data_IF_487145111905
#
_entry.id   IF_487145111905
#
_cell.length_a   1.000
_cell.length_b   1.000
_cell.length_c   1.000
_cell.angle_alpha   90.00
_cell.angle_beta   90.00
_cell.angle_gamma   90.00
#
_symmetry.space_group_name_H-M   'P 1'
#
loop_
_entity.id
_entity.type
_entity.pdbx_description
1 polymer ?
#
# COMPACT_ATOMS: atom_id res chain seq x y z
N UNK A 1 31.92 -17.57 -9.58
CA UNK A 1 32.22 -15.92 -10.11
C UNK A 1 30.88 -15.41 -10.77
N UNK A 2 30.64 -16.44 -12.00
CA UNK A 2 29.40 -15.87 -13.28
C UNK A 2 28.33 -15.42 -12.02
N UNK A 3 27.93 -16.38 -11.17
CA UNK A 3 26.62 -16.79 -10.58
C UNK A 3 26.26 -15.20 -9.93
N UNK A 4 27.38 -14.68 -9.47
CA UNK A 4 26.95 -12.96 -8.60
C UNK A 4 27.06 -12.04 -9.38
N UNK A 5 27.97 -11.79 -10.59
CA UNK A 5 27.86 -11.17 -11.71
C UNK A 5 26.28 -10.52 -12.62
N UNK A 6 25.75 -11.89 -12.12
CA UNK A 6 24.47 -12.15 -12.64
C UNK A 6 23.00 -11.41 -11.98
N UNK A 7 23.36 -12.00 -10.82
CA UNK A 7 22.42 -12.02 -9.40
C UNK A 7 22.37 -10.11 -8.84
N UNK A 8 23.65 -9.28 -9.44
CA UNK A 8 23.20 -8.06 -8.45
C UNK A 8 22.36 -7.41 -9.63
N UNK A 9 22.26 -7.07 -10.94
CA UNK A 9 21.28 -6.28 -11.56
C UNK A 9 19.89 -6.91 -11.45
N UNK A 10 20.10 -7.95 -10.93
CA UNK A 10 18.31 -8.82 -10.71
C UNK A 10 18.22 -8.16 -9.51
N UNK A 11 18.72 -7.85 -7.90
CA UNK A 11 18.38 -7.45 -6.75
C UNK A 11 18.28 -6.27 -7.36
N UNK A 12 19.09 -5.10 -7.78
CA UNK A 12 18.85 -4.03 -7.94
C UNK A 12 17.15 -3.70 -8.50
N UNK A 13 17.10 -4.23 -9.77
CA UNK A 13 15.93 -4.12 -10.75
C UNK A 13 14.49 -4.41 -9.90
N UNK A 14 14.77 -5.49 -9.30
CA UNK A 14 13.65 -5.98 -8.00
C UNK A 14 13.63 -4.82 -7.03
N UNK A 15 14.75 -4.21 -6.11
CA UNK A 15 14.11 -3.24 -5.59
C UNK A 15 13.70 -2.02 -6.15
N UNK A 16 13.77 -1.49 -7.21
CA UNK A 16 13.13 -0.57 -8.30
C UNK A 16 11.74 -0.31 -8.09
N UNK A 17 11.67 -2.01 -8.81
CA UNK A 17 10.45 -1.97 -9.40
C UNK A 17 9.18 -2.08 -7.68
N UNK A 18 9.91 -2.80 -6.74
CA UNK A 18 9.26 -3.27 -5.64
C UNK A 18 8.77 -1.52 -4.96
N UNK A 19 9.39 -0.49 -5.03
CA UNK A 19 9.54 0.61 -4.37
C UNK A 19 8.12 1.45 -5.83
N UNK A 20 8.38 1.65 -6.92
CA UNK A 20 7.36 1.72 -7.66
C UNK A 20 5.91 1.32 -7.71
N UNK A 21 6.28 0.03 -7.22
CA UNK A 21 4.73 -0.91 -6.92
C UNK A 21 3.85 -0.18 -5.59
N UNK A 22 4.60 -0.25 -4.48
CA UNK A 22 4.21 0.04 -3.36
C UNK A 22 3.84 1.55 -3.58
N UNK A 23 4.44 2.41 -3.79
CA UNK A 23 4.12 3.61 -4.73
C UNK A 23 2.98 3.50 -5.13
N UNK A 24 2.95 3.00 -6.38
CA UNK A 24 1.41 3.15 -6.71
C UNK A 24 0.26 2.48 -6.21
N UNK A 25 0.36 1.31 -5.67
CA UNK A 25 -0.66 0.58 -4.52
C UNK A 25 -1.13 1.61 -3.60
N UNK A 26 -0.28 2.28 -3.15
CA UNK A 26 -0.78 3.04 -1.79
C UNK A 26 -1.50 4.70 -2.56
N UNK A 27 -1.01 5.05 -4.05
CA UNK A 27 -1.71 6.11 -4.45
C UNK A 27 -3.08 5.66 -4.87
N UNK A 28 -3.40 4.99 -5.79
CA UNK A 28 -4.01 4.67 -7.10
C UNK A 28 -5.14 3.64 -5.98
N UNK A 29 -4.71 2.43 -4.84
CA UNK A 29 -5.87 1.48 -4.37
C UNK A 29 -5.98 2.21 -3.41
N UNK A 30 -5.25 2.90 -2.80
CA UNK A 30 -6.00 3.52 -1.61
C UNK A 30 -6.93 5.21 -1.01
N UNK A 31 -7.77 5.14 -2.17
CA UNK A 31 -8.79 6.31 -2.18
C UNK A 31 -8.94 6.71 -1.02
N UNK A 32 -9.36 6.21 0.31
CA UNK A 32 -9.85 6.13 1.33
C UNK A 32 -8.50 6.28 2.55
N UNK A 33 -7.69 6.25 2.36
CA UNK A 33 -6.76 6.11 3.30
C UNK A 33 -6.17 7.90 3.37
N UNK A 34 -5.98 8.27 4.42
CA UNK A 34 -5.27 9.65 4.76
C UNK A 34 -3.99 9.83 4.00
N UNK A 35 -3.75 11.27 3.94
CA UNK A 35 -2.42 11.45 3.09
C UNK A 35 -1.50 11.54 4.23
N UNK A 36 -1.44 11.44 5.18
CA UNK A 36 -0.42 11.42 5.94
C UNK A 36 -0.21 9.90 6.31
N UNK A 37 -1.39 9.05 6.37
CA UNK A 37 -0.62 7.54 6.42
C UNK A 37 -0.51 7.22 5.23
N UNK A 38 -0.62 7.62 3.93
CA UNK A 38 -0.05 7.61 2.90
C UNK A 38 1.68 7.52 2.51
N UNK A 39 1.73 8.96 2.96
CA UNK A 39 3.07 9.36 2.99
C UNK A 39 4.13 8.55 4.08
N UNK A 40 3.33 8.22 5.55
CA UNK A 40 4.00 7.13 6.45
C UNK A 40 4.53 6.05 5.84
N UNK A 41 3.55 5.02 5.13
CA UNK A 41 3.79 3.87 4.16
C UNK A 41 4.88 4.11 3.18
N UNK A 42 5.06 5.17 2.53
CA UNK A 42 5.87 5.49 1.07
C UNK A 42 6.80 5.53 1.83
N UNK A 43 7.51 5.86 2.99
CA UNK A 43 8.38 6.25 4.05
C UNK A 43 9.15 5.04 4.20
N UNK A 44 8.05 4.01 4.93
CA UNK A 44 8.21 2.92 5.52
C UNK A 44 8.63 1.70 4.09
N UNK A 45 8.12 1.91 3.14
CA UNK A 45 8.59 1.46 2.14
C UNK A 45 9.81 1.72 1.21
N UNK A 46 10.47 3.14 1.62
CA UNK A 46 11.48 3.39 1.04
C UNK A 46 12.67 3.02 1.69
N UNK A 47 12.70 3.17 3.43
CA UNK A 47 13.88 2.82 3.59
C UNK A 47 13.55 1.08 4.50
N UNK A 48 12.54 0.37 4.61
CA UNK A 48 12.79 -1.16 4.51
C UNK A 48 12.32 -1.89 3.44
N UNK A 49 12.50 -1.10 1.94
CA UNK A 49 11.99 -1.83 0.92
C UNK A 49 10.90 -2.51 0.49
N UNK A 50 11.50 -4.06 0.04
CA UNK A 50 10.81 -5.10 0.38
C UNK A 50 10.04 -5.57 1.63
N UNK A 51 10.66 -5.82 2.78
CA UNK A 51 9.60 -5.68 4.32
C UNK A 51 9.04 -5.18 4.51
N UNK A 52 9.15 -3.46 4.29
CA UNK A 52 7.95 -2.73 3.97
C UNK A 52 6.79 -2.82 3.87
N UNK A 53 6.96 -3.33 2.12
CA UNK A 53 6.01 -3.59 0.84
C UNK A 53 4.72 -4.84 1.84
N UNK A 54 5.42 -5.47 2.35
CA UNK A 54 4.71 -6.90 2.45
C UNK A 54 4.27 -6.67 4.25
N UNK A 55 4.50 -5.96 5.00
CA UNK A 55 4.00 -5.36 6.32
C UNK A 55 2.77 -4.47 5.77
N UNK A 56 3.03 -3.53 4.88
CA UNK A 56 2.36 -2.54 4.38
C UNK A 56 0.81 -3.38 3.92
N UNK A 57 1.16 -4.22 3.09
CA UNK A 57 -0.04 -5.81 2.54
C UNK A 57 -0.64 -6.65 3.45
N UNK A 58 0.36 -6.77 5.02
CA UNK A 58 -0.32 -7.37 6.04
C UNK A 58 -1.59 -6.43 6.43
N UNK A 59 -1.09 -5.17 6.79
CA UNK A 59 -1.73 -4.47 7.88
C UNK A 59 -2.87 -4.04 7.36
N UNK A 60 -2.65 -3.30 5.87
CA UNK A 60 -3.12 -2.07 5.19
C UNK A 60 -4.22 -3.14 4.26
N UNK A 61 -3.52 -4.02 3.84
CA UNK A 61 -4.63 -4.59 2.77
C UNK A 61 -5.57 -5.81 3.50
N UNK A 62 -5.21 -6.94 4.59
CA UNK A 62 -5.70 -7.67 5.67
C UNK A 62 -6.58 -7.25 6.37
N UNK A 63 -6.37 -5.52 6.90
CA UNK A 63 -7.30 -5.19 7.89
C UNK A 63 -8.49 -4.79 7.35
N UNK A 64 -8.56 -4.12 5.68
CA UNK A 64 -9.93 -4.09 5.19
C UNK A 64 -10.06 -2.67 5.75
N UNK A 65 -9.05 -2.10 6.33
CA UNK A 65 -9.80 -0.58 7.03
C UNK A 65 -10.06 0.01 6.79
N UNK A 66 -9.92 0.46 5.14
CA UNK A 66 -10.51 1.38 4.17
C UNK A 66 -12.05 0.88 3.34
N UNK A 67 -11.98 -0.14 3.63
CA UNK A 67 -13.03 -0.87 3.03
C UNK A 67 -14.73 0.01 3.74
N UNK A 68 -15.81 0.00 2.89
CA UNK A 68 -17.03 0.29 3.37
C UNK A 68 -17.28 -0.86 4.38
N UNK A 69 -17.81 -0.87 5.54
CA UNK A 69 -18.23 -2.22 6.19
C UNK A 69 -19.55 -2.26 5.60
N UNK A 70 -20.39 -3.75 5.32
CA UNK A 70 -21.51 -3.80 4.42
C UNK A 70 -22.50 -2.16 5.78
N UNK A 71 -22.58 -2.67 6.90
CA UNK A 71 -22.68 -1.94 7.88
C UNK A 71 -22.86 -0.57 7.41
N UNK A 72 -21.60 0.56 7.42
CA UNK A 72 -21.59 1.88 7.28
C UNK A 72 -22.41 2.03 6.05
N UNK A 73 -22.06 1.22 5.12
CA UNK A 73 -22.60 1.73 3.87
C UNK A 73 -24.88 1.72 4.09
N UNK A 74 -25.25 0.79 4.80
CA UNK A 74 -26.50 0.97 4.63
C UNK A 74 -26.80 2.07 6.03
N UNK A 75 -25.78 2.36 7.05
CA UNK A 75 -26.51 3.02 8.13
C UNK A 75 -26.24 4.82 7.67
N UNK A 76 -25.32 5.12 6.38
CA UNK A 76 -25.42 6.38 5.16
C UNK A 76 -26.66 5.92 4.63
N UNK A 77 -27.52 5.18 4.06
CA UNK A 77 -28.60 5.40 3.55
C UNK A 77 -30.07 5.18 4.66
N UNK A 78 -30.03 5.69 5.78
CA UNK A 78 -30.89 5.96 6.55
C UNK A 78 -30.83 7.63 7.12
N UNK A 79 -29.64 8.09 7.06
CA UNK A 79 -29.87 9.48 6.94
C UNK A 79 -30.49 10.35 6.36
N UNK A 80 -31.55 11.42 6.77
CA UNK A 80 -32.56 12.06 6.08
C UNK A 80 -31.06 12.48 5.32
N UNK A 81 -31.59 12.88 3.67
CA UNK A 81 -30.75 13.39 3.01
C UNK A 81 -30.69 15.32 3.23
N UNK A 82 -29.80 15.80 3.76
CA UNK A 82 -29.90 17.49 4.14
C UNK A 82 -29.31 18.07 3.13
N UNK A 83 -30.90 18.64 2.20
CA UNK A 83 -30.55 19.54 1.06
C UNK A 83 -30.53 20.85 1.75
#
# INVERSE_FOLDING_TARGET
MIVVFSLFPLIWLLNLISVIWVTYDVITNQKKMPDAEKIIWILVALFLNLIGAIIYYLIVKASHKYEETPEERFEGLDQPIEI
#
